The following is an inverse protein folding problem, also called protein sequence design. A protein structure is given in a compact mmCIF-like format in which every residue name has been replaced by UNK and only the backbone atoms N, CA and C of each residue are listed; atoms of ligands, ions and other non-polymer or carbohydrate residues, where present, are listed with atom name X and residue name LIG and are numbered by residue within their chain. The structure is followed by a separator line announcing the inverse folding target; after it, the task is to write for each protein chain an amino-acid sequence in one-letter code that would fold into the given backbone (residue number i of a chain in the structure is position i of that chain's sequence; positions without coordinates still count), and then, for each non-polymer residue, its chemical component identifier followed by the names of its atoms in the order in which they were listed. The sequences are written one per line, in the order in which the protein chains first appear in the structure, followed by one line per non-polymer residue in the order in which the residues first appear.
data_IF_121633703296
#
_entry.id   IF_121633703296
#
_cell.length_a   1.000
_cell.length_b   1.000
_cell.length_c   1.000
_cell.angle_alpha   90.00
_cell.angle_beta   90.00
_cell.angle_gamma   90.00
#
_symmetry.space_group_name_H-M   'P 1'
#
loop_
_entity.id
_entity.type
_entity.pdbx_description
1 polymer ?
#
# COMPACT_ATOMS: atom_id res chain seq x y z
N UNK A 1 26.02 17.83 -23.13
CA UNK A 1 26.56 19.46 -22.34
C UNK A 1 27.13 18.44 -21.18
N UNK A 2 28.34 18.79 -20.72
CA UNK A 2 28.92 17.80 -19.34
C UNK A 2 28.11 18.63 -17.54
N UNK A 3 27.50 18.31 -17.21
CA UNK A 3 26.66 18.11 -15.87
C UNK A 3 27.94 18.49 -14.79
N UNK A 4 28.51 19.11 -14.43
CA UNK A 4 29.46 19.82 -13.39
C UNK A 4 29.07 19.21 -11.50
N UNK A 5 29.46 18.74 -11.09
CA UNK A 5 28.87 18.47 -9.38
C UNK A 5 29.36 19.49 -8.77
N UNK A 6 28.87 20.46 -8.43
CA UNK A 6 29.19 21.76 -7.36
C UNK A 6 29.64 20.88 -6.07
N UNK A 7 28.95 19.96 -5.63
CA UNK A 7 28.77 19.84 -4.22
C UNK A 7 27.85 18.99 -3.56
N UNK A 8 27.57 19.01 -2.17
CA UNK A 8 26.51 18.67 -1.50
C UNK A 8 25.76 19.78 -0.62
N UNK A 9 24.62 19.52 -0.45
CA UNK A 9 24.21 21.17 0.48
C UNK A 9 22.92 19.76 1.60
N UNK A 10 23.09 20.43 2.97
CA UNK A 10 22.34 19.92 3.60
C UNK A 10 21.16 20.05 3.66
N UNK A 11 19.44 19.41 3.61
CA UNK A 11 18.29 20.16 3.32
C UNK A 11 17.78 20.14 4.49
N UNK A 12 16.53 20.79 4.34
CA UNK A 12 15.40 21.16 5.87
C UNK A 12 14.71 19.94 5.87
N UNK A 13 13.55 20.04 7.07
CA UNK A 13 12.53 19.39 6.87
C UNK A 13 11.97 19.91 8.22
N UNK A 14 10.24 20.30 7.87
CA UNK A 14 9.76 20.69 8.66
C UNK A 14 8.96 20.00 9.39
N UNK A 15 9.20 19.83 11.12
CA UNK A 15 8.24 18.99 11.62
C UNK A 15 6.93 19.34 11.76
N UNK A 16 5.76 18.52 11.30
CA UNK A 16 4.72 18.58 11.59
C UNK A 16 3.91 18.52 12.81
N UNK A 17 4.38 18.45 14.00
CA UNK A 17 4.21 18.07 15.16
C UNK A 17 4.60 20.06 15.77
N UNK A 18 5.63 20.38 15.64
CA UNK A 18 6.08 21.68 16.12
C UNK A 18 6.18 23.11 15.04
N UNK A 19 6.26 22.58 13.71
CA UNK A 19 6.96 23.68 12.57
C UNK A 19 8.12 24.03 12.56
N UNK A 20 9.07 23.86 13.44
CA UNK A 20 10.71 23.68 13.51
C UNK A 20 10.91 22.97 12.41
N UNK A 21 12.41 23.73 11.62
CA UNK A 21 13.36 23.07 10.32
C UNK A 21 14.20 22.73 11.21
N UNK A 22 14.26 21.18 10.75
CA UNK A 22 15.39 20.47 11.11
C UNK A 22 16.40 20.18 10.09
N UNK A 23 17.69 20.06 10.24
CA UNK A 23 18.18 19.92 9.30
C UNK A 23 18.13 18.51 8.69
N UNK A 24 18.50 18.22 7.28
CA UNK A 24 18.00 16.61 6.89
C UNK A 24 18.54 15.36 7.26
N UNK A 25 19.79 15.63 8.19
CA UNK A 25 20.71 14.73 8.90
C UNK A 25 20.13 14.38 9.87
N UNK A 26 19.14 14.94 10.79
CA UNK A 26 18.69 14.83 11.80
C UNK A 26 17.33 13.97 11.65
N UNK A 27 16.96 13.14 12.20
CA UNK A 27 15.82 11.97 12.45
C UNK A 27 14.87 12.63 14.04
N UNK A 28 15.15 13.55 14.83
CA UNK A 28 14.60 13.75 15.87
C UNK A 28 14.13 15.41 15.71
N UNK A 29 13.11 15.50 15.97
CA UNK A 29 13.16 17.30 16.30
C UNK A 29 13.73 17.62 17.36
N UNK A 30 14.55 18.90 16.82
CA UNK A 30 15.49 19.26 18.00
C UNK A 30 14.66 20.35 18.86
N UNK A 31 13.25 20.43 18.60
CA UNK A 31 12.65 21.71 19.38
C UNK A 31 11.67 20.67 20.46
N UNK A 32 11.28 19.45 19.46
CA UNK A 32 9.97 19.38 20.49
C UNK A 32 10.06 17.42 20.90
N UNK A 33 11.20 16.65 20.17
CA UNK A 33 11.44 15.95 20.34
C UNK A 33 10.84 14.46 19.28
N UNK A 34 9.44 14.85 18.93
CA UNK A 34 9.33 14.52 17.69
C UNK A 34 9.74 13.42 16.87
N UNK A 35 9.73 12.23 16.37
CA UNK A 35 10.21 11.75 15.58
C UNK A 35 10.56 12.18 13.97
N UNK A 36 11.05 12.12 13.34
CA UNK A 36 11.17 12.36 12.25
C UNK A 36 9.85 11.37 11.30
N UNK A 37 8.87 11.40 10.22
CA UNK A 37 7.78 10.72 9.57
C UNK A 37 8.37 10.10 8.41
N UNK A 38 7.92 9.03 7.98
CA UNK A 38 8.55 8.21 6.97
C UNK A 38 8.28 9.08 5.84
N UNK A 39 7.22 10.18 5.71
CA UNK A 39 6.72 10.90 4.34
C UNK A 39 7.42 12.31 4.34
N UNK A 40 8.44 12.43 5.16
CA UNK A 40 8.64 14.07 5.42
C UNK A 40 9.35 14.54 3.65
N UNK A 41 8.72 16.05 3.15
CA UNK A 41 9.07 16.59 2.76
C UNK A 41 10.43 16.91 2.65
N UNK A 42 11.94 17.01 1.83
CA UNK A 42 12.95 17.88 2.00
C UNK A 42 12.93 19.17 1.08
N UNK A 43 13.58 20.56 2.13
CA UNK A 43 12.93 21.39 1.43
C UNK A 43 14.44 22.13 1.18
N UNK A 44 14.78 22.94 0.65
CA UNK A 44 16.42 23.72 0.31
C UNK A 44 15.84 24.75 1.53
N UNK A 45 17.23 25.07 2.75
CA UNK A 45 17.37 25.67 3.45
C UNK A 45 16.96 27.21 2.64
N UNK A 46 17.04 28.32 3.81
CA UNK A 46 17.22 29.68 3.05
C UNK A 46 18.30 29.93 3.14
N UNK A 47 19.52 29.74 3.44
CA UNK A 47 20.57 30.00 3.12
C UNK A 47 21.62 28.21 2.58
N UNK A 48 21.87 28.14 1.45
CA UNK A 48 22.32 27.09 1.02
C UNK A 48 24.34 26.97 0.99
N UNK A 49 24.77 26.09 1.97
CA UNK A 49 26.27 25.74 1.93
C UNK A 49 26.45 25.06 1.37
N UNK A 50 27.67 24.82 1.01
CA UNK A 50 28.34 23.59 0.11
C UNK A 50 29.11 22.63 1.86
N UNK A 51 28.71 21.38 2.04
CA UNK A 51 28.87 20.50 2.88
C UNK A 51 30.71 20.60 2.66
N UNK A 52 31.43 21.40 3.55
CA UNK A 52 32.94 21.08 3.54
C UNK A 52 33.29 20.03 4.78
N UNK A 53 32.42 19.64 5.80
CA UNK A 53 32.84 18.52 6.79
C UNK A 53 32.89 17.26 6.24
N UNK A 54 34.01 17.17 6.44
CA UNK A 54 34.63 15.11 5.49
C UNK A 54 33.79 13.86 5.70
N UNK A 55 32.84 14.14 7.29
CA UNK A 55 31.86 12.91 8.19
C UNK A 55 30.61 12.76 7.37
N UNK A 56 30.26 14.54 7.54
CA UNK A 56 29.01 14.65 6.59
C UNK A 56 28.69 14.49 4.80
N UNK A 57 29.88 14.69 4.57
CA UNK A 57 29.91 14.22 3.12
C UNK A 57 30.26 13.25 2.68
N UNK A 58 31.19 12.41 3.77
CA UNK A 58 31.32 10.75 3.54
C UNK A 58 29.69 10.11 3.63
N UNK A 59 28.79 10.80 4.53
CA UNK A 59 27.51 10.64 4.82
C UNK A 59 26.35 10.62 3.88
N UNK A 60 26.95 11.82 3.07
CA UNK A 60 26.03 12.42 1.98
C UNK A 60 26.53 11.33 0.44
N UNK A 61 27.52 10.98 0.66
CA UNK A 61 28.01 10.29 -0.52
C UNK A 61 27.34 8.88 -0.35
N UNK A 62 27.41 8.04 0.46
CA UNK A 62 26.84 7.05 1.47
C UNK A 62 25.68 6.32 0.65
N UNK A 63 24.72 7.62 0.53
CA UNK A 63 23.23 7.27 -0.17
C UNK A 63 22.59 7.65 0.30
N UNK A 64 21.10 7.15 0.13
CA UNK A 64 19.94 7.45 0.94
C UNK A 64 19.95 6.79 2.45
N UNK A 65 19.47 6.35 3.34
CA UNK A 65 19.21 6.26 4.48
C UNK A 65 18.85 4.85 4.51
N UNK A 66 18.48 4.12 5.37
CA UNK A 66 17.78 2.81 5.17
C UNK A 66 16.74 3.30 6.46
N UNK A 67 15.60 2.50 6.44
CA UNK A 67 14.22 2.29 7.54
C UNK A 67 14.58 0.50 7.78
N UNK A 68 14.60 0.69 9.29
CA UNK A 68 14.50 -0.36 9.93
C UNK A 68 13.28 -1.10 9.42
N UNK A 69 13.50 -2.60 9.18
CA UNK A 69 11.69 -3.13 8.82
C UNK A 69 11.31 -3.94 10.26
N UNK A 70 11.93 -3.39 11.11
CA UNK A 70 11.17 -4.24 12.78
C UNK A 70 10.56 -3.00 13.58
N UNK A 71 11.49 -1.77 13.18
CA UNK A 71 11.01 -0.77 14.11
C UNK A 71 10.75 0.33 13.34
N UNK A 72 11.16 0.81 12.25
CA UNK A 72 10.80 2.07 11.15
C UNK A 72 11.54 2.86 11.65
N UNK A 73 12.82 3.09 12.46
CA UNK A 73 13.73 3.50 12.79
C UNK A 73 14.40 4.17 11.88
N UNK A 74 14.94 5.37 11.28
CA UNK A 74 15.91 5.51 10.26
C UNK A 74 17.43 5.71 10.48
N UNK A 75 18.63 4.50 9.82
CA UNK A 75 19.73 4.40 10.28
C UNK A 75 20.05 4.77 8.78
N UNK A 76 21.47 5.24 8.94
CA UNK A 76 22.37 5.58 8.02
C UNK A 76 22.71 4.26 6.69
N UNK A 77 22.78 4.95 5.32
CA UNK A 77 23.36 3.78 4.52
C UNK A 77 24.14 3.24 4.85
N UNK A 78 24.13 1.68 4.56
CA UNK A 78 24.89 0.78 5.02
C UNK A 78 24.99 0.01 6.25
N UNK A 79 24.48 1.19 6.93
CA UNK A 79 24.13 0.17 8.68
C UNK A 79 23.82 -1.49 8.68
N UNK A 80 24.26 -2.11 9.35
CA UNK A 80 24.12 -3.95 9.37
C UNK A 80 23.07 -3.92 10.47
N UNK A 81 23.28 -3.10 11.37
CA UNK A 81 22.01 -3.01 12.83
C UNK A 81 21.17 -2.07 13.17
N UNK A 82 20.48 -1.35 13.95
CA UNK A 82 19.19 -0.75 14.31
C UNK A 82 20.12 -0.12 15.43
N UNK A 83 19.75 0.97 15.10
CA UNK A 83 20.73 1.92 16.55
C UNK A 83 19.68 1.76 17.60
N UNK A 84 17.86 1.64 17.38
CA UNK A 84 17.24 1.97 18.25
C UNK A 84 16.80 0.35 18.73
N UNK A 85 16.49 -0.37 18.02
CA UNK A 85 15.81 -2.20 18.41
C UNK A 85 17.14 -3.02 18.10
N UNK A 86 18.31 -2.77 17.94
CA UNK A 86 18.95 -4.06 17.59
C UNK A 86 18.86 -4.97 16.19
N UNK A 87 18.04 -4.65 15.80
CA UNK A 87 17.92 -5.42 14.99
C UNK A 87 18.69 -5.42 13.33
N UNK A 88 18.56 -6.81 12.48
CA UNK A 88 19.43 -7.12 11.56
C UNK A 88 19.15 -6.24 10.11
N UNK A 89 19.55 -5.40 9.61
CA UNK A 89 19.59 -3.99 8.35
C UNK A 89 20.00 -4.75 7.19
N UNK A 90 20.82 -5.76 7.39
CA UNK A 90 21.54 -6.76 6.06
C UNK A 90 20.73 -6.33 4.63
N UNK A 91 18.90 -6.69 4.81
CA UNK A 91 17.95 -6.55 4.26
C UNK A 91 17.02 -5.30 3.98
N UNK A 92 17.91 -4.44 4.62
CA UNK A 92 16.90 -3.45 4.82
C UNK A 92 16.72 -2.22 3.92
N UNK A 93 15.36 -1.91 3.33
CA UNK A 93 15.26 -0.93 2.05
C UNK A 93 15.55 0.43 2.24
N UNK A 94 16.81 0.94 0.95
CA UNK A 94 16.69 2.43 1.53
C UNK A 94 15.16 3.00 0.69
N UNK A 95 15.09 4.12 2.11
CA UNK A 95 14.15 4.80 1.41
C UNK A 95 14.07 5.78 0.15
N UNK A 96 13.07 6.13 -0.41
CA UNK A 96 12.90 6.69 -1.81
C UNK A 96 13.86 8.05 -1.18
N UNK A 97 14.56 8.42 -2.87
CA UNK A 97 14.92 9.17 -2.92
C UNK A 97 13.80 10.91 -3.81
N UNK A 98 14.25 11.92 -2.70
CA UNK A 98 12.98 12.62 -2.59
C UNK A 98 13.49 13.34 -4.17
N UNK A 99 11.82 14.51 -4.52
CA UNK A 99 12.42 14.65 -5.52
C UNK A 99 13.08 16.20 -6.23
N UNK A 100 13.50 16.21 -6.90
CA UNK A 100 14.41 17.54 -7.26
C UNK A 100 13.63 19.03 -6.65
N UNK A 101 14.19 19.59 -6.22
CA UNK A 101 14.15 20.71 -4.94
C UNK A 101 13.88 21.52 -5.68
N UNK A 102 15.03 21.86 -6.68
CA UNK A 102 15.22 23.40 -7.05
C UNK A 102 16.56 23.53 -7.38
N UNK A 103 16.76 24.59 -8.29
CA UNK A 103 18.34 24.93 -8.79
C UNK A 103 19.63 25.18 -6.93
N UNK A 104 20.66 24.89 -6.97
CA UNK A 104 21.27 25.72 -5.83
C UNK A 104 21.46 27.18 -6.14
N UNK A 105 20.96 27.90 -5.33
CA UNK A 105 21.40 29.22 -4.56
C UNK A 105 22.83 29.78 -3.63
N UNK A 106 23.17 30.84 -4.33
CA UNK A 106 24.56 31.40 -4.18
C UNK A 106 24.50 32.38 -3.02
N UNK A 107 23.07 32.76 -2.87
CA UNK A 107 22.41 33.81 -2.04
C UNK A 107 21.46 33.47 -1.11
N UNK A 108 21.57 33.43 0.22
CA UNK A 108 20.45 33.68 0.96
C UNK A 108 19.15 34.13 0.36
N UNK A 109 17.85 33.47 1.06
CA UNK A 109 17.00 33.72 0.44
C UNK A 109 16.40 35.24 1.04
N UNK A 110 15.69 36.09 0.38
CA UNK A 110 15.26 37.36 1.05
C UNK A 110 14.03 37.29 2.04
N UNK A 111 14.66 38.57 2.90
CA UNK A 111 13.87 38.25 4.00
C UNK A 111 12.13 38.24 3.94
N UNK A 112 11.07 37.70 4.66
CA UNK A 112 9.89 38.23 4.34
C UNK A 112 8.86 38.95 5.62
N UNK A 113 8.53 39.91 5.31
CA UNK A 113 7.77 40.67 6.43
C UNK A 113 6.25 40.08 6.90
N UNK A 114 6.46 40.28 8.40
CA UNK A 114 5.36 39.82 9.44
C UNK A 114 4.14 40.05 8.47
N UNK A 115 3.13 39.58 8.49
CA UNK A 115 1.73 39.85 8.01
C UNK A 115 0.96 40.29 9.36
N UNK A 116 1.80 39.99 10.36
CA UNK A 116 0.89 40.49 12.14
C UNK A 116 1.72 41.48 12.15
N UNK A 117 3.13 42.30 12.24
CA UNK A 117 3.22 43.26 12.47
C UNK A 117 4.52 43.98 11.65
N UNK A 118 4.64 43.53 10.36
CA UNK A 118 5.57 44.08 9.73
C UNK A 118 6.93 44.04 9.48
N UNK A 119 7.03 43.58 10.78
CA UNK A 119 9.16 42.93 11.09
C UNK A 119 9.29 42.03 9.84
N UNK A 120 10.69 42.25 9.07
CA UNK A 120 11.42 40.97 8.21
C UNK A 120 11.86 39.87 8.94
N UNK A 121 11.79 38.99 8.55
CA UNK A 121 11.98 37.97 9.01
C UNK A 121 12.77 37.03 8.20
N UNK A 122 13.83 36.64 8.78
CA UNK A 122 14.54 35.46 7.75
C UNK A 122 13.36 34.44 6.77
N UNK A 123 13.84 33.73 5.53
CA UNK A 123 12.59 33.07 5.05
C UNK A 123 12.71 31.88 5.82
N UNK A 124 13.32 31.43 6.14
CA UNK A 124 12.74 30.13 6.63
C UNK A 124 12.43 30.44 8.44
N UNK A 125 12.41 31.78 8.79
CA UNK A 125 11.51 31.94 10.11
C UNK A 125 10.15 31.46 10.16
N UNK A 126 9.75 30.44 10.88
CA UNK A 126 8.50 30.53 11.31
C UNK A 126 7.49 31.28 12.28
N UNK A 127 8.24 31.88 13.19
CA UNK A 127 7.83 32.68 14.28
C UNK A 127 8.32 34.81 14.03
N UNK A 128 7.37 34.88 14.04
CA UNK A 128 7.82 36.40 13.80
C UNK A 128 8.95 36.49 15.34
N UNK A 129 9.83 36.97 14.77
CA UNK A 129 11.37 37.84 16.24
C UNK A 129 10.53 38.19 17.36
N UNK A 130 9.61 39.59 16.54
CA UNK A 130 9.31 40.51 17.40
C UNK A 130 7.64 40.07 18.15
N UNK A 131 6.96 39.75 17.72
CA UNK A 131 5.80 39.73 17.78
C UNK A 131 5.08 37.89 18.29
N UNK A 132 5.65 37.10 17.59
CA UNK A 132 6.00 35.56 18.10
C UNK A 132 4.72 35.01 17.28
N UNK A 133 3.88 35.89 16.07
CA UNK A 133 3.39 35.22 15.13
C UNK A 133 3.69 34.15 14.02
N UNK A 134 2.38 33.08 14.01
CA UNK A 134 3.07 32.20 12.82
C UNK A 134 3.46 33.04 11.46
N UNK A 135 4.31 32.30 10.68
CA UNK A 135 5.17 32.86 9.52
C UNK A 135 5.33 31.54 9.03
N UNK A 136 4.40 30.53 9.22
CA UNK A 136 4.33 29.22 8.43
C UNK A 136 3.18 29.76 7.02
N UNK A 137 2.27 30.53 7.02
CA UNK A 137 1.39 30.83 6.04
C UNK A 137 1.99 31.35 5.01
N UNK A 138 3.40 31.77 4.75
CA UNK A 138 3.64 31.86 3.51
C UNK A 138 4.69 31.22 2.70
N UNK A 139 4.51 29.91 2.94
CA UNK A 139 5.20 29.09 2.23
C UNK A 139 3.47 28.25 1.44
N UNK A 140 3.58 28.94 0.48
CA UNK A 140 2.64 28.58 -0.64
C UNK A 140 2.59 26.90 -1.01
N UNK A 141 1.30 26.19 -0.40
CA UNK A 141 1.20 25.13 -0.74
C UNK A 141 1.07 25.21 -2.40
N UNK A 142 1.62 24.46 -3.16
CA UNK A 142 1.47 24.21 -4.69
C UNK A 142 0.02 24.60 -5.01
N UNK A 143 -0.50 25.56 -5.57
CA UNK A 143 -2.02 25.02 -5.93
C UNK A 143 -2.15 23.57 -6.83
N UNK A 144 -3.13 23.19 -6.21
CA UNK A 144 -2.79 21.49 -6.73
C UNK A 144 -2.58 21.68 -8.74
N UNK A 145 -1.39 21.32 -8.97
CA UNK A 145 -1.72 21.75 -10.39
C UNK A 145 -2.42 21.33 -11.27
N UNK A 146 -3.33 21.70 -11.50
CA UNK A 146 -4.22 21.59 -12.45
C UNK A 146 -4.21 20.40 -13.22
N UNK A 147 -4.25 18.99 -12.79
CA UNK A 147 -4.31 17.51 -13.24
C UNK A 147 -4.74 18.21 -15.19
N UNK A 148 -4.05 17.92 -16.57
CA UNK A 148 -4.90 17.78 -17.32
C UNK A 148 -6.01 16.65 -17.17
N UNK A 149 -6.97 17.59 -17.57
CA UNK A 149 -8.07 16.68 -17.56
C UNK A 149 -8.08 15.96 -18.86
N UNK A 150 -7.52 14.87 -18.77
CA UNK A 150 -7.48 13.69 -19.71
C UNK A 150 -8.89 13.90 -20.42
N UNK A 151 -9.63 14.03 -21.51
CA UNK A 151 -10.79 13.96 -22.20
C UNK A 151 -10.55 12.58 -22.23
N UNK A 152 -12.06 11.39 -21.24
CA UNK A 152 -11.90 10.42 -21.19
C UNK A 152 -12.65 10.37 -23.37
N UNK A 153 -11.89 9.28 -23.92
CA UNK A 153 -11.74 8.93 -24.95
C UNK A 153 -13.62 8.36 -25.35
N UNK A 154 -14.38 9.11 -26.44
CA UNK A 154 -15.46 8.90 -26.26
C UNK A 154 -16.22 6.88 -26.76
N UNK A 155 -14.99 6.56 -27.32
CA UNK A 155 -14.97 5.19 -27.77
C UNK A 155 -14.63 3.93 -26.57
N UNK A 156 -14.89 4.64 -25.57
CA UNK A 156 -14.67 3.60 -24.29
C UNK A 156 -16.47 3.73 -24.01
N UNK A 157 -17.00 4.45 -24.24
CA UNK A 157 -18.61 4.08 -24.37
C UNK A 157 -19.00 3.31 -25.37
N UNK A 158 -18.52 3.68 -26.56
CA UNK A 158 -19.23 2.34 -28.19
C UNK A 158 -18.58 0.98 -27.23
N UNK A 159 -17.20 0.63 -26.62
CA UNK A 159 -16.88 -0.23 -26.46
C UNK A 159 -17.68 -0.67 -25.43
N UNK A 160 -18.03 -0.31 -24.03
CA UNK A 160 -18.88 -0.21 -22.88
C UNK A 160 -20.30 -0.95 -23.97
N UNK A 161 -20.96 -0.06 -24.62
CA UNK A 161 -22.29 -0.59 -25.07
C UNK A 161 -21.92 -2.12 -26.19
N UNK A 162 -20.71 -2.19 -26.87
CA UNK A 162 -20.79 -3.39 -27.25
C UNK A 162 -20.97 -4.71 -26.42
N UNK A 163 -20.32 -4.03 -25.38
CA UNK A 163 -19.97 -5.54 -24.25
C UNK A 163 -21.06 -6.20 -23.65
N UNK A 164 -21.86 -4.76 -23.21
CA UNK A 164 -23.33 -4.87 -22.88
C UNK A 164 -24.55 -5.47 -23.76
N UNK A 165 -23.93 -5.19 -25.02
CA UNK A 165 -24.97 -5.98 -25.76
C UNK A 165 -24.38 -7.32 -26.46
N UNK A 166 -23.34 -7.53 -26.31
CA UNK A 166 -22.77 -9.56 -25.99
C UNK A 166 -23.33 -9.71 -24.40
N UNK A 167 -22.88 -9.24 -23.55
CA UNK A 167 -23.80 -9.76 -22.31
C UNK A 167 -25.22 -10.09 -22.77
N UNK A 168 -26.27 -9.40 -23.07
CA UNK A 168 -27.98 -9.49 -23.19
C UNK A 168 -27.57 -10.18 -24.24
N UNK A 169 -26.74 -10.35 -25.54
CA UNK A 169 -27.42 -11.69 -26.21
C UNK A 169 -26.68 -13.10 -25.85
N UNK A 170 -25.67 -13.07 -25.02
CA UNK A 170 -25.49 -14.25 -24.05
C UNK A 170 -26.12 -14.64 -23.27
N UNK A 171 -27.03 -13.70 -22.62
CA UNK A 171 -28.09 -14.00 -21.67
C UNK A 171 -29.52 -14.77 -22.57
N UNK A 172 -29.82 -14.28 -23.43
CA UNK A 172 -31.14 -14.71 -24.55
C UNK A 172 -30.76 -16.14 -24.88
N UNK A 173 -29.67 -16.39 -25.25
CA UNK A 173 -29.12 -17.72 -26.24
C UNK A 173 -29.00 -19.04 -24.87
N UNK A 174 -28.49 -18.46 -23.86
CA UNK A 174 -28.60 -19.47 -22.47
C UNK A 174 -30.18 -19.57 -21.71
N UNK A 175 -30.66 -18.80 -21.71
CA UNK A 175 -32.05 -18.65 -21.19
C UNK A 175 -32.98 -19.49 -22.30
N UNK A 176 -32.70 -20.02 -23.46
CA UNK A 176 -33.89 -20.76 -24.50
C UNK A 176 -33.42 -22.53 -23.65
N UNK A 177 -34.88 -22.78 -23.54
CA UNK A 177 -35.03 -24.04 -23.11
C UNK A 177 -35.17 -24.77 -24.53
N UNK A 178 -35.09 -25.63 -24.65
CA UNK A 178 -35.95 -26.59 -25.98
C UNK A 178 -36.36 -28.07 -25.44
N UNK A 179 -37.73 -27.60 -25.86
CA UNK A 179 -39.32 -28.58 -24.76
C UNK A 179 -38.94 -29.87 -25.88
N UNK A 180 -38.12 -30.93 -24.99
CA UNK A 180 -37.98 -32.38 -25.37
C UNK A 180 -39.14 -32.92 -24.86
N UNK A 181 -40.13 -33.69 -25.30
CA UNK A 181 -41.20 -34.78 -25.83
C UNK A 181 -40.53 -35.54 -25.22
N UNK A 182 -40.44 -36.27 -23.90
CA UNK A 182 -39.49 -38.14 -24.91
C UNK A 182 -41.37 -38.86 -24.17
N UNK A 183 -40.49 -40.31 -25.02
CA UNK A 183 -41.96 -40.97 -24.85
C UNK A 183 -41.40 -42.45 -24.16
N UNK A 184 -41.88 -42.61 -23.32
CA UNK A 184 -41.33 -43.91 -22.50
C UNK A 184 -41.24 -45.05 -22.94
N UNK A 185 -40.03 -45.83 -23.63
CA UNK A 185 -40.38 -46.71 -24.48
C UNK A 185 -40.90 -48.34 -23.89
N UNK A 186 -39.80 -48.29 -22.50
CA UNK A 186 -40.17 -49.48 -21.31
C UNK A 186 -40.23 -49.30 -20.23
N UNK A 187 -40.67 -49.93 -19.40
CA UNK A 187 -40.91 -49.80 -17.67
C UNK A 187 -40.36 -51.19 -17.47
N UNK A 188 -39.21 -51.54 -16.84
CA UNK A 188 -39.03 -53.10 -16.03
C UNK A 188 -39.39 -52.54 -14.45
N UNK A 189 -39.77 -53.96 -13.71
CA UNK A 189 -39.55 -53.82 -12.42
C UNK A 189 -38.25 -54.62 -12.17
N UNK A 190 -37.72 -54.62 -11.16
CA UNK A 190 -36.34 -55.47 -10.70
C UNK A 190 -36.96 -55.24 -9.07
N UNK A 191 -37.06 -56.83 -8.64
CA UNK A 191 -36.96 -57.01 -7.09
C UNK A 191 -36.14 -57.80 -6.73
N UNK A 192 -35.31 -57.74 -6.00
CA UNK A 192 -34.28 -58.50 -5.20
C UNK A 192 -34.76 -58.75 -3.70
N UNK A 193 -35.08 -60.60 -3.47
CA UNK A 193 -35.11 -60.84 -2.33
C UNK A 193 -33.61 -61.41 -1.81
N UNK A 194 -33.05 -60.57 -0.31
CA UNK A 194 -31.84 -61.36 -0.35
C UNK A 194 -32.79 -62.65 0.68
N UNK A 195 -32.05 -63.93 0.55
CA UNK A 195 -32.38 -64.98 1.47
C UNK A 195 -31.25 -64.43 2.48
N UNK A 196 -31.24 -64.22 3.71
CA UNK A 196 -30.39 -64.48 4.96
C UNK A 196 -29.34 -65.77 5.89
N UNK A 197 -30.76 -66.60 5.66
CA UNK A 197 -30.03 -67.76 5.94
C UNK A 197 -30.81 -69.31 5.77
N UNK A 198 -30.63 -70.34 5.14
CA UNK A 198 -31.30 -71.68 4.98
C UNK A 198 -31.29 -72.17 6.30
N UNK A 199 -32.43 -71.95 7.15
CA UNK A 199 -32.33 -72.74 8.38
C UNK A 199 -33.56 -74.37 7.88
N UNK A 200 -33.26 -75.30 8.56
CA UNK A 200 -34.19 -76.54 8.62
C UNK A 200 -35.46 -76.43 9.54
N UNK A 201 -36.36 -76.37 8.88
CA UNK A 201 -37.79 -76.14 9.09
C UNK A 201 -38.39 -77.25 9.73
N UNK A 202 -38.53 -77.82 10.82
CA UNK A 202 -39.21 -79.10 11.16
C UNK A 202 -40.54 -78.79 11.10
N UNK A 203 -41.40 -79.11 10.25
CA UNK A 203 -42.96 -79.69 10.02
C UNK A 203 -43.57 -80.67 10.60
N UNK A 204 -44.42 -80.11 11.92
CA UNK A 204 -45.32 -80.83 12.25
C UNK A 204 -46.53 -81.02 11.61
N UNK A 205 -46.65 -82.79 11.44
CA UNK A 205 -48.09 -82.96 10.46
C UNK A 205 -49.35 -83.54 11.45
N UNK A 206 -50.82 -83.21 10.90
CA UNK A 206 -51.57 -83.82 11.67
C UNK A 206 -51.57 -85.40 11.64
N UNK A 207 -52.44 -86.03 13.33
CA UNK A 207 -52.42 -87.42 13.05
C UNK A 207 -53.10 -88.51 11.91
N UNK A 208 -53.70 -87.39 11.39
CA UNK A 208 -54.78 -88.59 10.38
C UNK A 208 -53.88 -87.91 8.89
N UNK A 209 -52.87 -87.19 8.99
CA UNK A 209 -52.36 -87.19 7.85
C UNK A 209 -50.62 -88.41 7.91
N UNK A 210 -50.67 -88.89 9.05
CA UNK A 210 -49.50 -89.91 8.80
C UNK A 210 -50.07 -91.13 8.02
N UNK A 211 -49.28 -91.46 6.94
CA UNK A 211 -49.46 -92.75 6.11
C UNK A 211 -49.97 -94.00 7.03
N UNK A 212 -50.90 -94.95 6.91
CA UNK A 212 -51.18 -96.02 6.97
C UNK A 212 -50.32 -97.47 7.43
N UNK A 213 -49.14 -96.86 6.72
CA UNK A 213 -48.27 -98.04 6.63
C UNK A 213 -46.74 -97.53 7.53
N UNK A 214 -47.14 -96.29 8.18
CA UNK A 214 -45.90 -95.81 8.81
C UNK A 214 -45.89 -96.73 10.03
N UNK A 215 -44.63 -97.08 10.54
CA UNK A 215 -44.33 -98.22 11.37
C UNK A 215 -44.07 -96.98 12.59
N UNK A 216 -44.31 -96.99 13.87
CA UNK A 216 -44.05 -96.53 15.07
C UNK A 216 -42.73 -97.17 16.02
#
# INVERSE_FOLDING_TARGET
MAKKQLGYVELEWTCPHCGYKNPGSVTVCNSCGAPQPENVQFEQPAQENLITDEQKLQQAKAGPDIHCPYCGTRNPAGSTVCSQCGGDLTDATARDSGKTVGAHRDQPAPEIPCPACGTMNPANAHRCAQCGSSLATLQATPAPARVPQRKTPTWIFAVIGLVILACVAFAILSLRTEEVIGTVNALSWERTIGIEELRPVEHSAWYDDVPGNAIL
#
